data_IF_543327410220
#
_entry.id   IF_543327410220
#
_cell.length_a   1.000
_cell.length_b   1.000
_cell.length_c   1.000
_cell.angle_alpha   90.00
_cell.angle_beta   90.00
_cell.angle_gamma   90.00
#
_symmetry.space_group_name_H-M   'P 1'
#
loop_
_entity.id
_entity.type
_entity.pdbx_description
1 polymer ?
#
# COMPACT_ATOMS: atom_id res chain seq x y z
N UNK A 1 20.31 39.40 -21.10
CA UNK A 1 20.59 37.90 -21.12
C UNK A 1 18.97 37.67 -21.22
N UNK A 2 18.96 36.54 -22.77
CA UNK A 2 17.59 35.61 -22.55
C UNK A 2 17.77 34.85 -21.97
N UNK A 3 16.86 33.97 -21.16
CA UNK A 3 17.25 32.45 -20.33
C UNK A 3 15.86 32.01 -21.35
N UNK A 4 16.63 31.57 -22.04
CA UNK A 4 15.81 30.18 -23.03
C UNK A 4 14.99 29.25 -22.44
N UNK A 5 13.66 29.37 -21.46
CA UNK A 5 13.17 28.27 -21.13
C UNK A 5 12.77 27.10 -21.84
N UNK A 6 12.87 25.70 -21.65
CA UNK A 6 12.04 24.87 -22.37
C UNK A 6 10.51 24.95 -22.07
N UNK A 7 9.77 24.81 -23.18
CA UNK A 7 8.31 24.93 -23.39
C UNK A 7 7.80 24.06 -22.35
N UNK A 8 6.51 24.37 -21.94
CA UNK A 8 6.01 23.30 -20.61
C UNK A 8 5.68 21.88 -20.96
N UNK A 9 5.86 21.59 -22.02
CA UNK A 9 5.78 19.94 -22.49
C UNK A 9 7.04 19.15 -22.62
N UNK A 10 7.87 20.11 -22.32
CA UNK A 10 9.10 19.87 -22.22
C UNK A 10 9.54 19.71 -20.54
N UNK A 11 9.28 20.46 -20.00
CA UNK A 11 8.93 20.81 -18.77
C UNK A 11 9.04 19.51 -17.82
N UNK A 12 7.09 19.32 -18.39
CA UNK A 12 6.29 18.22 -17.76
C UNK A 12 7.06 16.98 -17.95
N UNK A 13 7.81 16.80 -19.04
CA UNK A 13 8.34 15.60 -19.34
C UNK A 13 9.65 15.30 -18.20
N UNK A 14 10.34 16.13 -18.35
CA UNK A 14 11.39 16.29 -17.51
C UNK A 14 11.11 15.94 -16.18
N UNK A 15 9.89 16.36 -15.39
CA UNK A 15 9.30 15.82 -14.20
C UNK A 15 8.71 14.78 -14.32
N UNK A 16 8.18 14.23 -15.01
CA UNK A 16 7.94 12.21 -15.02
C UNK A 16 9.32 11.68 -15.38
N UNK A 17 9.86 12.25 -16.05
CA UNK A 17 11.54 10.96 -15.88
C UNK A 17 12.20 11.33 -14.36
N UNK A 18 12.22 12.25 -13.95
CA UNK A 18 12.75 12.62 -12.75
C UNK A 18 12.03 11.77 -11.43
N UNK A 19 10.71 11.86 -11.52
CA UNK A 19 9.91 11.18 -10.66
C UNK A 19 9.87 9.59 -11.05
N UNK A 20 10.09 9.14 -11.89
CA UNK A 20 10.26 7.86 -12.79
C UNK A 20 11.99 7.05 -11.82
N UNK A 21 12.83 8.16 -12.14
CA UNK A 21 14.28 7.80 -11.40
C UNK A 21 14.13 7.60 -9.84
N UNK A 22 13.12 8.31 -9.21
CA UNK A 22 13.20 8.51 -8.03
C UNK A 22 12.16 7.26 -7.55
N UNK A 23 11.46 6.91 -8.25
CA UNK A 23 10.58 5.51 -8.20
C UNK A 23 11.32 4.18 -8.19
N UNK A 24 12.68 3.83 -9.25
CA UNK A 24 13.38 3.23 -9.35
C UNK A 24 14.35 2.98 -7.93
N UNK A 25 14.49 4.57 -7.70
CA UNK A 25 16.02 4.36 -6.23
C UNK A 25 14.93 3.83 -5.13
N UNK A 26 13.87 3.88 -4.73
CA UNK A 26 13.14 3.44 -4.66
C UNK A 26 12.62 1.94 -4.09
N UNK A 27 12.64 1.33 -5.15
CA UNK A 27 12.09 -0.19 -5.78
C UNK A 27 13.44 -0.54 -5.68
N UNK A 28 14.82 -0.30 -5.59
CA UNK A 28 15.81 -0.71 -5.26
C UNK A 28 16.16 -0.75 -3.59
N UNK A 29 15.65 0.50 -3.01
CA UNK A 29 15.73 0.37 -1.36
C UNK A 29 14.88 -0.50 -0.66
N UNK A 30 14.00 -0.65 -1.49
CA UNK A 30 12.87 -1.89 -0.86
C UNK A 30 13.50 -3.42 -0.84
N UNK A 31 14.48 -3.73 -1.74
CA UNK A 31 15.04 -4.54 -1.46
C UNK A 31 16.18 -4.59 -0.15
N UNK A 32 15.99 -3.90 0.70
CA UNK A 32 16.97 -3.92 1.76
C UNK A 32 15.88 -3.96 2.76
N UNK A 33 14.80 -4.00 2.50
CA UNK A 33 13.44 -4.00 3.75
C UNK A 33 14.12 -5.15 4.90
N UNK A 34 14.03 -4.23 5.93
CA UNK A 34 14.07 -6.05 7.20
C UNK A 34 13.05 -7.24 7.02
N UNK A 35 13.46 -8.12 7.35
CA UNK A 35 12.57 -8.86 7.59
C UNK A 35 11.90 -9.33 9.19
N UNK A 36 11.03 -10.08 9.01
CA UNK A 36 10.42 -9.89 9.90
C UNK A 36 9.77 -11.36 10.37
N UNK A 37 9.25 -11.76 11.72
CA UNK A 37 8.40 -13.44 11.66
C UNK A 37 7.30 -13.25 10.99
N UNK A 38 6.65 -14.58 10.70
CA UNK A 38 5.28 -14.50 10.32
C UNK A 38 4.35 -14.09 11.84
N UNK A 39 3.48 -13.95 11.10
CA UNK A 39 2.34 -13.55 12.32
C UNK A 39 1.81 -14.89 12.97
N UNK A 40 1.32 -15.14 14.12
CA UNK A 40 0.99 -16.52 14.84
C UNK A 40 0.10 -15.94 15.31
N UNK A 41 -1.05 -15.32 14.77
CA UNK A 41 -2.60 -15.21 15.61
C UNK A 41 -3.24 -16.10 14.72
N UNK A 42 -3.34 -16.07 13.40
CA UNK A 42 -4.12 -17.63 12.68
C UNK A 42 -3.18 -18.30 11.43
N UNK A 43 -4.15 -19.39 11.70
CA UNK A 43 -3.69 -20.29 10.64
C UNK A 43 -4.07 -19.59 9.22
N UNK A 44 -3.20 -19.35 8.46
CA UNK A 44 -3.48 -18.83 7.48
C UNK A 44 -4.06 -19.87 5.75
N UNK A 45 -3.75 -20.87 6.08
CA UNK A 45 -4.01 -21.93 5.27
C UNK A 45 -5.58 -22.57 5.27
N UNK A 46 -6.05 -21.78 6.34
CA UNK A 46 -7.92 -22.05 6.69
C UNK A 46 -8.38 -20.90 5.73
N UNK A 47 -7.72 -19.86 5.07
CA UNK A 47 -8.20 -18.68 4.24
C UNK A 47 -7.75 -18.58 2.88
N UNK A 48 -9.17 -18.22 2.55
CA UNK A 48 -8.34 -17.60 0.57
C UNK A 48 -7.77 -16.91 0.65
N UNK A 49 -6.59 -17.17 -0.76
CA UNK A 49 -5.21 -16.47 -1.04
C UNK A 49 -5.77 -15.39 -1.64
N UNK A 50 -7.74 -15.31 -2.37
CA UNK A 50 -7.50 -14.83 -3.45
C UNK A 50 -7.47 -12.89 -3.13
N UNK A 51 -7.23 -12.29 -1.42
CA UNK A 51 -6.62 -11.02 -0.62
C UNK A 51 -5.46 -10.60 -1.70
N UNK A 52 -4.61 -11.42 -1.96
CA UNK A 52 -3.43 -11.27 -2.69
C UNK A 52 -3.08 -10.67 -3.60
N UNK A 53 -4.42 -10.85 -4.66
CA UNK A 53 -4.56 -10.93 -6.19
C UNK A 53 -4.68 -9.59 -6.36
N UNK A 54 -4.58 -8.94 -7.64
CA UNK A 54 -4.86 -7.73 -8.22
C UNK A 54 -6.11 -7.88 -8.32
N UNK A 55 -6.51 -6.84 -8.53
CA UNK A 55 -8.04 -6.25 -8.79
C UNK A 55 -8.56 -7.23 -10.02
N UNK A 56 -7.92 -7.01 -10.66
CA UNK A 56 -7.65 -8.09 -12.15
C UNK A 56 -7.83 -9.02 -12.28
N UNK A 57 -7.39 -9.65 -11.24
CA UNK A 57 -6.63 -11.25 -11.01
C UNK A 57 -8.03 -12.22 -10.35
N UNK A 58 -8.54 -11.71 -10.28
CA UNK A 58 -10.33 -11.85 -9.58
C UNK A 58 -9.69 -11.74 -7.65
N UNK A 59 -9.34 -10.40 -6.94
CA UNK A 59 -9.16 -9.95 -5.60
C UNK A 59 -10.87 -10.45 -5.26
N UNK A 60 -10.60 -11.04 -3.85
CA UNK A 60 -11.64 -10.61 -2.87
C UNK A 60 -11.11 -9.99 -1.59
N UNK A 61 -12.09 -9.39 -1.08
CA UNK A 61 -11.74 -8.76 -0.09
C UNK A 61 -11.06 -9.80 1.40
N UNK A 62 -10.31 -9.21 2.18
CA UNK A 62 -9.76 -10.43 3.65
C UNK A 62 -10.79 -10.81 4.10
N UNK A 63 -10.56 -12.36 4.71
CA UNK A 63 -11.22 -12.39 6.06
C UNK A 63 -11.29 -11.29 7.19
N UNK A 64 -12.11 -11.31 8.04
CA UNK A 64 -11.66 -9.82 9.16
C UNK A 64 -10.39 -10.59 10.15
N UNK A 65 -10.57 -12.01 10.11
CA UNK A 65 -9.19 -12.82 11.07
C UNK A 65 -8.12 -12.60 10.36
N UNK A 66 -7.79 -12.77 9.05
CA UNK A 66 -6.34 -11.89 8.28
C UNK A 66 -6.78 -10.59 8.56
N UNK A 67 -7.42 -9.83 8.49
CA UNK A 67 -7.32 -8.39 8.52
C UNK A 67 -6.45 -8.13 10.00
N UNK A 68 -7.13 -8.82 10.91
CA UNK A 68 -7.09 -8.42 12.44
C UNK A 68 -5.68 -8.94 12.50
N UNK A 69 -5.36 -9.84 11.99
CA UNK A 69 -3.49 -10.95 12.37
C UNK A 69 -2.56 -9.07 11.69
N UNK A 70 -2.90 -9.65 10.79
CA UNK A 70 -1.91 -8.76 9.88
C UNK A 70 -1.23 -7.27 10.34
N UNK A 71 -2.92 -6.31 10.62
CA UNK A 71 -2.88 -5.44 11.30
C UNK A 71 -1.92 -5.18 12.44
N UNK A 72 -2.57 -6.25 13.63
CA UNK A 72 -2.09 -6.35 14.87
C UNK A 72 -0.13 -6.84 14.75
N UNK A 73 0.03 -7.69 13.88
CA UNK A 73 1.26 -7.93 13.36
C UNK A 73 2.78 -6.85 13.23
N UNK A 74 1.88 -6.09 12.00
CA UNK A 74 2.59 -4.61 11.71
C UNK A 74 2.51 -3.70 13.15
N UNK A 75 1.29 -3.01 13.74
CA UNK A 75 1.73 -3.17 15.22
C UNK A 75 2.34 -3.03 16.00
N UNK A 76 2.66 -4.36 16.30
CA UNK A 76 3.65 -4.56 17.35
C UNK A 76 5.46 -4.59 16.98
N UNK A 77 5.41 -4.61 15.71
CA UNK A 77 6.72 -4.00 14.73
C UNK A 77 7.29 -2.43 14.84
N UNK A 78 6.16 -1.58 14.68
CA UNK A 78 6.05 -0.78 14.10
C UNK A 78 5.39 0.27 14.97
N UNK A 79 5.71 0.61 16.58
CA UNK A 79 5.14 1.40 17.31
C UNK A 79 4.60 2.86 16.85
N UNK A 80 5.58 3.37 16.23
CA UNK A 80 4.69 4.58 15.63
C UNK A 80 3.00 4.44 15.00
N UNK A 81 3.10 3.24 14.63
CA UNK A 81 1.48 2.78 14.16
C UNK A 81 1.07 1.96 14.98
N UNK A 82 1.70 1.87 16.02
CA UNK A 82 0.76 0.61 17.26
C UNK A 82 -0.29 1.09 17.43
N UNK A 83 -1.71 2.29 16.71
CA UNK A 83 -2.79 2.37 17.40
C UNK A 83 -3.50 2.43 15.78
N UNK A 84 -4.72 1.98 16.31
CA UNK A 84 -5.63 2.04 14.96
C UNK A 84 -5.78 3.41 14.42
N UNK A 85 -6.28 4.58 14.88
CA UNK A 85 -6.01 5.56 14.59
C UNK A 85 -4.37 6.34 13.21
N UNK A 86 -3.65 5.84 13.87
CA UNK A 86 -2.23 5.67 13.64
C UNK A 86 -1.73 4.96 12.15
N UNK A 87 -2.48 4.01 12.29
CA UNK A 87 -2.53 3.00 11.70
C UNK A 87 -3.57 3.32 10.05
N UNK A 88 -4.83 3.67 10.24
CA UNK A 88 -5.65 4.41 9.58
C UNK A 88 -4.47 5.88 8.65
N UNK A 89 -4.40 6.50 9.51
CA UNK A 89 -3.62 8.27 8.77
C UNK A 89 -2.53 6.97 7.96
N UNK A 90 -1.86 6.43 8.02
CA UNK A 90 -0.71 5.57 7.35
C UNK A 90 -1.33 5.10 6.06
N UNK A 91 -2.57 4.20 6.16
CA UNK A 91 -3.31 3.77 4.92
C UNK A 91 -3.73 4.82 4.39
N UNK A 92 -3.98 6.46 4.54
CA UNK A 92 -4.72 7.10 3.96
C UNK A 92 -5.77 7.33 4.36
N UNK A 93 -6.62 6.68 5.30
CA UNK A 93 -7.68 7.09 5.78
C UNK A 93 -8.38 8.63 6.44
N UNK A 94 -8.30 9.39 5.32
CA UNK A 94 -9.17 10.48 5.93
C UNK A 94 -10.09 10.68 6.92
N UNK A 95 -10.40 12.04 7.62
CA UNK A 95 -11.77 12.22 8.11
C UNK A 95 -11.78 11.80 9.56
N UNK A 96 -13.14 11.94 10.57
CA UNK A 96 -13.52 11.91 11.53
C UNK A 96 -13.56 10.58 11.44
N UNK A 97 -13.21 9.61 12.64
CA UNK A 97 -13.59 8.59 12.80
C UNK A 97 -12.85 7.21 11.93
N UNK A 98 -12.04 7.55 11.67
CA UNK A 98 -10.50 6.35 11.06
C UNK A 98 -10.05 5.28 12.30
N UNK A 99 -10.15 5.71 13.16
CA UNK A 99 -9.44 4.43 13.78
C UNK A 99 -10.98 3.10 14.39
N UNK A 100 -12.15 4.19 14.11
CA UNK A 100 -13.76 3.52 13.94
C UNK A 100 -13.37 2.29 12.37
N UNK A 101 -12.84 2.76 11.36
CA UNK A 101 -12.98 2.34 10.47
C UNK A 101 -12.08 1.36 10.14
N UNK A 102 -10.56 1.31 11.13
CA UNK A 102 -9.74 0.18 11.31
C UNK A 102 -10.40 -0.94 12.05
N UNK A 103 -11.17 -0.68 13.13
CA UNK A 103 -12.05 -1.32 13.85
C UNK A 103 -13.11 -2.34 13.06
N UNK A 104 -13.74 -1.70 11.98
CA UNK A 104 -15.12 -2.51 11.23
C UNK A 104 -14.04 -3.29 10.57
N UNK A 105 -12.82 -3.32 9.56
CA UNK A 105 -12.59 -3.91 8.79
C UNK A 105 -11.88 -5.20 9.67
N UNK A 106 -11.56 -5.03 11.06
CA UNK A 106 -10.71 -6.07 11.88
C UNK A 106 -12.12 -6.87 12.30
N UNK A 107 -13.26 -6.34 12.49
CA UNK A 107 -14.52 -6.97 13.17
C UNK A 107 -15.06 -7.55 11.90
N UNK A 108 -15.32 -7.37 10.73
CA UNK A 108 -15.63 -7.70 9.48
C UNK A 108 -17.28 -7.21 9.30
N UNK A 109 -17.81 -6.05 10.22
CA UNK A 109 -18.91 -5.18 10.19
C UNK A 109 -18.45 -4.46 8.58
N UNK A 110 -17.15 -4.09 7.85
CA UNK A 110 -16.90 -3.63 6.88
C UNK A 110 -15.94 -4.60 6.23
N UNK A 111 -16.49 -4.93 5.11
CA UNK A 111 -15.09 -5.07 3.67
C UNK A 111 -14.01 -3.81 3.55
N UNK A 112 -12.71 -4.74 3.95
CA UNK A 112 -11.74 -3.98 3.74
C UNK A 112 -11.76 -3.44 1.90
N UNK A 113 -11.95 -2.20 1.92
CA UNK A 113 -11.36 -1.78 0.09
C UNK A 113 -10.49 -2.45 -0.08
N UNK A 114 -10.26 -2.29 -1.57
CA UNK A 114 -8.86 -3.05 -1.94
C UNK A 114 -7.53 -2.39 -2.20
N UNK A 115 -8.07 -0.98 -2.13
CA UNK A 115 -7.07 0.32 -2.50
C UNK A 115 -6.31 0.15 -0.92
N UNK A 116 -6.92 0.37 0.28
CA UNK A 116 -6.12 0.17 1.79
C UNK A 116 -5.72 -1.32 1.78
N UNK A 117 -6.00 -2.34 1.28
CA UNK A 117 -5.71 -3.72 1.51
C UNK A 117 -4.50 -3.73 0.93
N UNK A 118 -4.08 -2.99 -0.37
CA UNK A 118 -3.19 -3.28 -1.19
C UNK A 118 -1.83 -2.51 -1.13
N UNK A 119 -2.59 -0.91 -0.62
CA UNK A 119 -1.42 -0.24 -0.48
C UNK A 119 -0.72 -1.05 1.31
N UNK A 120 -1.74 -1.50 2.02
CA UNK A 120 -1.15 -2.29 3.15
C UNK A 120 0.42 -3.23 2.53
N UNK A 121 -0.61 -3.77 1.90
CA UNK A 121 0.23 -5.63 1.44
C UNK A 121 1.68 -4.91 0.96
N UNK A 122 1.93 -3.91 -0.22
CA UNK A 122 3.06 -3.18 -0.76
C UNK A 122 3.92 -2.99 0.60
N UNK A 123 3.05 -2.09 1.13
CA UNK A 123 3.88 -1.25 2.51
C UNK A 123 4.71 -2.45 3.09
N UNK A 124 4.10 -3.18 3.68
CA UNK A 124 4.63 -4.78 4.70
C UNK A 124 5.39 -5.55 3.66
N UNK A 125 5.54 -5.74 2.13
CA UNK A 125 6.20 -6.83 1.44
C UNK A 125 5.71 -8.04 1.23
N UNK A 126 4.29 -8.12 1.71
CA UNK A 126 3.55 -9.16 0.90
C UNK A 126 3.04 -9.37 0.15
N UNK A 127 3.02 -7.95 -0.75
CA UNK A 127 3.03 -8.44 -2.44
C UNK A 127 4.16 -7.40 -3.02
N UNK A 128 4.28 -7.56 -4.95
CA UNK A 128 4.86 -6.44 -5.19
C UNK A 128 4.46 -5.09 -5.31
N UNK A 129 4.70 -4.34 -5.63
CA UNK A 129 4.84 -3.24 -6.18
C UNK A 129 3.71 -3.58 -7.51
N UNK A 130 2.83 -2.49 -7.75
CA UNK A 130 2.23 -2.77 -8.99
C UNK A 130 2.89 -1.40 -9.99
N UNK A 131 3.57 -1.80 -10.48
CA UNK A 131 4.02 -0.84 -12.15
C UNK A 131 3.03 -1.18 -13.26
N UNK A 132 2.53 -0.11 -13.52
CA UNK A 132 1.89 0.33 -14.28
C UNK A 132 2.50 1.00 -15.97
N UNK A 133 2.43 0.12 -16.57
CA UNK A 133 3.43 0.65 -18.50
C UNK A 133 2.83 1.55 -18.68
N UNK A 134 3.46 2.51 -19.08
CA UNK A 134 3.08 4.23 -19.94
C UNK A 134 3.31 4.04 -21.16
N UNK A 135 1.91 3.94 -21.96
CA UNK A 135 1.93 3.16 -23.07
C UNK A 135 2.43 4.08 -24.04
N UNK A 136 2.54 5.65 -23.30
CA UNK A 136 2.71 7.09 -24.04
C UNK A 136 2.39 8.26 -23.60
N UNK A 137 2.75 9.22 -24.21
CA UNK A 137 2.56 10.60 -23.22
C UNK A 137 1.75 11.18 -23.97
N UNK A 138 0.29 11.78 -23.57
CA UNK A 138 -0.56 11.99 -24.23
C UNK A 138 -0.60 13.98 -24.23
N UNK A 139 -0.78 14.50 -25.38
CA UNK A 139 -0.64 15.61 -25.27
C UNK A 139 -1.83 16.82 -25.93
#
# INVERSE_FOLDING_TARGET
MKIDLPNIQDQQRFIYEEATKEAIAQLKANLMAPEYPAQDLVDESLYSRAHLLRESEGWEAPAPEIVKAYFRHFQNYFSDYGTDAKLAVLLGITGGGNDRRIRAFKDGSKKTPYGIWRRFLVLTGRVPQEIIPVMGFMR
#
